data_IF_678551738117
#
_entry.id   IF_678551738117
#
_cell.length_a   1.000
_cell.length_b   1.000
_cell.length_c   1.000
_cell.angle_alpha   90.00
_cell.angle_beta   90.00
_cell.angle_gamma   90.00
#
_symmetry.space_group_name_H-M   'P 1'
#
loop_
_entity.id
_entity.type
_entity.pdbx_description
1 polymer ?
#
# COMPACT_ATOMS: atom_id res chain seq x y z
N UNK A 1 17.28 20.73 -14.54
CA UNK A 1 17.71 19.40 -14.39
C UNK A 1 16.76 18.41 -14.04
N UNK A 2 17.49 17.48 -14.79
CA UNK A 2 16.38 16.17 -15.09
C UNK A 2 15.45 15.17 -14.06
N UNK A 3 13.74 15.10 -14.37
CA UNK A 3 12.75 14.65 -13.48
C UNK A 3 13.67 13.63 -12.20
N UNK A 4 14.40 12.59 -13.01
CA UNK A 4 15.17 11.54 -12.29
C UNK A 4 16.10 12.21 -11.17
N UNK A 5 16.63 12.74 -11.61
CA UNK A 5 17.65 13.32 -10.67
C UNK A 5 16.71 13.93 -9.02
N UNK A 6 15.66 14.10 -9.55
CA UNK A 6 14.93 14.80 -8.16
C UNK A 6 14.30 13.25 -7.35
N UNK A 7 13.91 12.83 -8.21
CA UNK A 7 13.16 11.19 -7.41
C UNK A 7 14.42 10.61 -6.61
N UNK A 8 15.36 10.33 -7.15
CA UNK A 8 17.03 10.06 -6.34
C UNK A 8 17.18 10.17 -5.49
N UNK A 9 17.27 11.77 -5.48
CA UNK A 9 17.29 12.37 -4.31
C UNK A 9 16.36 12.73 -3.21
N UNK A 10 15.34 12.94 -3.88
CA UNK A 10 13.98 12.72 -2.87
C UNK A 10 14.07 11.41 -1.83
N UNK A 11 14.32 10.06 -2.76
CA UNK A 11 14.23 8.64 -2.34
C UNK A 11 15.43 8.59 -1.22
N UNK A 12 16.55 8.90 -1.75
CA UNK A 12 17.99 9.00 -0.75
C UNK A 12 17.66 10.03 0.28
N UNK A 13 16.80 11.05 0.35
CA UNK A 13 16.43 12.00 1.81
C UNK A 13 15.53 10.95 2.64
N UNK A 14 14.60 10.64 2.11
CA UNK A 14 13.95 9.42 3.03
C UNK A 14 14.12 7.98 3.36
N UNK A 15 15.06 7.36 2.89
CA UNK A 15 16.24 6.23 3.11
C UNK A 15 17.15 6.94 4.51
N UNK A 16 17.96 8.05 4.40
CA UNK A 16 18.50 8.69 5.42
C UNK A 16 18.24 8.76 6.38
N UNK A 17 16.57 9.15 5.98
CA UNK A 17 15.63 10.07 7.64
C UNK A 17 15.59 8.73 7.97
N UNK A 18 15.29 7.32 7.58
CA UNK A 18 15.07 6.05 8.12
C UNK A 18 16.40 5.56 8.87
N UNK A 19 17.17 5.88 8.48
CA UNK A 19 18.62 5.18 9.20
C UNK A 19 19.18 4.17 8.39
N UNK A 20 18.86 4.05 6.60
CA UNK A 20 19.05 2.80 5.94
C UNK A 20 20.48 2.86 5.60
N UNK A 21 20.94 2.04 5.63
CA UNK A 21 22.46 1.64 5.30
C UNK A 21 23.19 2.30 4.09
N UNK A 22 24.06 2.78 3.81
CA UNK A 22 24.19 3.31 2.34
C UNK A 22 24.04 2.00 1.56
N UNK A 23 24.81 1.09 2.18
CA UNK A 23 24.75 0.00 1.20
C UNK A 23 24.51 -1.83 1.67
N UNK A 24 23.52 -2.28 1.36
CA UNK A 24 23.15 -3.58 1.45
C UNK A 24 23.96 -4.69 2.83
N UNK A 25 25.48 -4.68 1.99
CA UNK A 25 25.82 -5.49 2.56
C UNK A 25 27.22 -4.96 3.49
N UNK A 26 27.48 -5.51 4.67
CA UNK A 26 28.51 -4.55 5.14
C UNK A 26 30.41 -5.36 4.75
N UNK A 27 29.89 -6.42 4.20
CA UNK A 27 31.34 -7.00 3.13
C UNK A 27 30.98 -6.88 1.87
N UNK A 28 32.42 -7.04 1.51
CA UNK A 28 32.80 -7.24 0.15
C UNK A 28 32.53 -5.73 -0.78
N UNK A 29 32.78 -5.79 -2.27
CA UNK A 29 32.44 -4.55 -2.70
C UNK A 29 31.61 -3.99 -3.03
N UNK A 30 31.37 -2.51 -2.57
CA UNK A 30 30.23 -1.74 -2.40
C UNK A 30 30.28 -0.87 -3.86
N UNK A 31 29.79 -1.67 -4.52
CA UNK A 31 29.46 -1.27 -6.12
C UNK A 31 28.24 -0.84 -6.34
N UNK A 32 27.26 -0.55 -5.61
CA UNK A 32 25.78 0.06 -5.94
C UNK A 32 25.00 0.11 -4.44
N UNK A 33 24.73 1.45 -4.28
CA UNK A 33 24.11 2.14 -2.85
C UNK A 33 22.66 1.91 -2.88
N UNK A 34 22.64 2.00 -1.80
CA UNK A 34 20.88 1.09 -1.44
C UNK A 34 20.21 1.87 -2.39
N UNK A 35 19.63 3.13 -2.45
CA UNK A 35 18.87 4.14 -2.81
C UNK A 35 18.68 3.23 -4.70
N UNK A 36 19.60 3.29 -5.13
CA UNK A 36 19.04 2.43 -6.36
C UNK A 36 18.93 1.23 -6.87
N UNK A 37 18.71 0.54 -5.57
CA UNK A 37 18.25 -0.74 -5.17
C UNK A 37 16.87 -0.42 -5.23
N UNK A 38 16.28 0.65 -3.94
CA UNK A 38 14.94 0.92 -4.27
C UNK A 38 14.61 1.61 -5.35
N UNK A 39 15.21 2.27 -6.07
CA UNK A 39 14.66 2.77 -7.02
C UNK A 39 14.44 1.73 -8.39
N UNK A 40 15.25 0.95 -8.62
CA UNK A 40 14.57 0.10 -9.30
C UNK A 40 13.90 -0.89 -8.84
N UNK A 41 13.61 -1.07 -7.92
CA UNK A 41 12.14 -1.58 -7.01
C UNK A 41 10.67 -1.00 -7.69
N UNK A 42 11.16 0.38 -7.14
CA UNK A 42 9.81 1.26 -7.13
C UNK A 42 9.57 1.04 -8.54
N UNK A 43 10.46 1.84 -9.94
CA UNK A 43 10.28 1.54 -11.25
C UNK A 43 9.77 0.23 -12.07
N UNK A 44 10.29 -0.70 -11.25
CA UNK A 44 9.86 -2.35 -11.22
C UNK A 44 8.20 -2.14 -11.64
N UNK A 45 7.74 -1.51 -10.77
CA UNK A 45 6.28 -1.28 -10.23
C UNK A 45 5.35 -0.45 -11.12
N UNK A 46 5.77 0.97 -11.36
CA UNK A 46 5.52 1.84 -12.17
C UNK A 46 5.60 1.70 -13.94
N UNK A 47 6.56 1.71 -14.28
CA UNK A 47 6.43 0.64 -15.93
C UNK A 47 6.12 -0.61 -15.91
N UNK A 48 5.47 -1.44 -14.63
CA UNK A 48 4.73 -2.57 -14.89
C UNK A 48 5.58 -3.69 -15.53
N UNK A 49 7.12 -3.61 -15.46
CA UNK A 49 7.80 -4.67 -15.70
C UNK A 49 8.36 -5.65 -15.14
N UNK A 50 9.22 -6.57 -15.55
CA UNK A 50 9.80 -7.48 -14.98
C UNK A 50 11.44 -6.95 -14.84
N UNK A 51 12.08 -7.41 -13.65
CA UNK A 51 12.97 -7.14 -13.34
C UNK A 51 14.31 -6.38 -14.25
N UNK A 52 14.33 -8.11 -15.02
CA UNK A 52 15.14 -7.79 -16.60
C UNK A 52 14.74 -6.74 -16.88
N UNK A 53 14.01 -6.47 -17.47
CA UNK A 53 13.48 -5.03 -18.33
C UNK A 53 13.65 -3.72 -17.52
N UNK A 54 13.69 -3.85 -16.72
CA UNK A 54 14.28 -2.52 -15.22
C UNK A 54 15.53 -2.70 -15.48
N UNK A 55 16.22 -3.30 -15.43
CA UNK A 55 17.70 -3.25 -15.47
C UNK A 55 18.20 -3.00 -16.48
N UNK A 56 17.52 -3.58 -17.59
CA UNK A 56 18.27 -3.10 -19.11
C UNK A 56 17.58 -1.44 -19.35
N UNK A 57 16.97 -1.30 -19.02
CA UNK A 57 16.02 0.16 -19.53
C UNK A 57 16.87 1.26 -18.33
N UNK A 58 17.56 0.94 -17.43
CA UNK A 58 18.16 1.81 -16.60
C UNK A 58 19.48 1.75 -17.23
N UNK A 59 20.42 0.54 -17.28
CA UNK A 59 21.55 0.52 -17.88
C UNK A 59 21.67 1.53 -19.38
N UNK A 60 20.09 1.54 -20.21
CA UNK A 60 20.67 2.29 -21.03
C UNK A 60 19.82 4.07 -21.11
N UNK A 61 19.85 4.47 -19.43
CA UNK A 61 19.89 5.49 -19.16
C UNK A 61 21.12 5.89 -18.68
N UNK A 62 22.20 5.00 -18.64
CA UNK A 62 23.32 5.58 -17.69
C UNK A 62 23.50 5.12 -16.39
N UNK A 63 22.18 4.73 -15.90
CA UNK A 63 21.81 4.55 -14.55
C UNK A 63 22.32 2.83 -13.79
N UNK A 64 23.88 2.89 -13.62
CA UNK A 64 24.53 1.58 -13.20
C UNK A 64 23.24 0.92 -11.75
N UNK A 65 22.75 0.39 -12.13
CA UNK A 65 21.78 -0.87 -11.10
C UNK A 65 22.21 -2.14 -10.95
N UNK A 66 21.89 -2.98 -9.77
CA UNK A 66 22.19 -4.05 -9.67
C UNK A 66 21.21 -4.99 -10.67
N UNK A 67 22.13 -6.23 -10.84
CA UNK A 67 21.43 -7.03 -12.04
C UNK A 67 20.46 -7.46 -11.24
N UNK A 68 19.16 -7.98 -12.04
CA UNK A 68 17.72 -8.88 -11.89
C UNK A 68 17.89 -9.61 -10.26
N UNK A 69 19.18 -10.44 -10.80
CA UNK A 69 18.84 -11.25 -9.65
C UNK A 69 19.27 -10.77 -8.18
N UNK A 70 20.51 -9.90 -8.34
CA UNK A 70 20.79 -8.86 -6.98
C UNK A 70 19.39 -8.12 -6.88
N UNK A 71 18.27 -7.35 -7.39
CA UNK A 71 17.05 -7.01 -7.22
C UNK A 71 16.13 -7.66 -6.34
N UNK A 72 16.18 -8.78 -7.01
CA UNK A 72 15.10 -10.19 -6.41
C UNK A 72 15.72 -10.71 -4.64
N UNK A 73 16.95 -10.58 -4.72
CA UNK A 73 17.46 -11.27 -3.44
C UNK A 73 17.47 -10.01 -2.64
N UNK A 74 17.65 -8.42 -3.23
CA UNK A 74 17.61 -7.24 -1.95
C UNK A 74 15.81 -7.49 -1.71
N UNK A 75 14.71 -7.50 -2.83
CA UNK A 75 13.23 -7.54 -2.45
C UNK A 75 13.30 -8.33 -1.07
N UNK A 76 13.70 -9.28 -0.97
CA UNK A 76 13.90 -10.72 0.41
C UNK A 76 14.28 -10.17 1.40
N UNK A 77 15.53 -8.80 1.27
CA UNK A 77 16.01 -8.26 2.58
C UNK A 77 15.11 -7.49 3.34
N UNK A 78 14.33 -6.34 2.73
CA UNK A 78 13.83 -5.57 2.55
C UNK A 78 12.63 -5.72 4.02
N UNK A 79 12.14 -4.98 5.11
CA UNK A 79 11.32 -5.78 5.99
C UNK A 79 10.48 -5.33 5.72
N UNK A 80 8.82 -5.93 6.24
CA UNK A 80 7.74 -5.19 6.19
C UNK A 80 7.58 -3.50 6.88
N UNK A 81 8.31 -3.53 8.13
CA UNK A 81 8.50 -2.43 8.85
C UNK A 81 9.35 -1.17 7.95
N UNK A 82 10.11 -1.50 7.17
CA UNK A 82 10.67 -0.38 6.41
C UNK A 82 9.59 -0.26 5.16
N UNK A 83 8.98 -1.04 4.54
CA UNK A 83 8.66 -0.85 3.55
C UNK A 83 7.20 0.20 4.32
N UNK A 84 6.56 -0.23 5.57
CA UNK A 84 5.60 0.63 5.74
C UNK A 84 6.27 1.93 6.41
N UNK A 85 7.18 1.79 7.13
CA UNK A 85 8.03 3.45 6.98
C UNK A 85 7.81 4.19 6.15
N UNK A 86 8.59 3.27 5.04
CA UNK A 86 8.82 4.70 3.66
C UNK A 86 7.32 5.11 2.88
N UNK A 87 6.75 4.41 3.26
CA UNK A 87 5.30 4.33 2.88
C UNK A 87 4.32 5.77 3.87
N UNK A 88 5.09 5.79 5.31
CA UNK A 88 4.39 6.68 5.68
C UNK A 88 5.05 8.11 5.70
N UNK A 89 6.49 7.79 5.43
CA UNK A 89 7.69 9.46 5.12
C UNK A 89 7.21 9.95 3.53
N UNK A 90 6.97 9.09 2.85
CA UNK A 90 6.35 9.38 1.25
C UNK A 90 4.66 10.45 1.29
N UNK A 91 3.93 9.57 2.45
CA UNK A 91 2.85 10.41 2.34
C UNK A 91 3.32 11.85 2.94
N UNK A 92 3.96 11.76 4.07
CA UNK A 92 3.83 13.16 4.51
C UNK A 92 3.08 13.36 5.67
N UNK A 93 2.67 14.24 6.75
CA UNK A 93 2.01 14.56 7.29
C UNK A 93 0.30 14.49 7.12
N UNK A 94 -0.19 13.87 7.92
CA UNK A 94 -1.21 13.16 7.50
C UNK A 94 -2.47 15.05 7.94
N UNK A 95 -3.37 14.87 6.67
CA UNK A 95 -4.80 15.81 7.16
C UNK A 95 -5.67 15.60 8.94
N UNK A 96 -5.39 14.31 8.73
CA UNK A 96 -6.61 13.60 10.03
C UNK A 96 -7.47 13.41 9.30
N UNK A 97 -8.05 13.78 8.30
CA UNK A 97 -9.56 13.37 7.57
C UNK A 97 -8.85 11.98 6.33
N UNK A 98 -9.72 10.53 6.64
CA UNK A 98 -9.06 9.65 6.01
C UNK A 98 -10.27 8.91 6.22
N UNK A 99 -10.31 7.61 4.69
CA UNK A 99 -10.59 6.95 4.35
C UNK A 99 -10.32 6.11 4.83
N UNK A 100 -10.90 4.75 4.79
CA UNK A 100 -10.66 2.98 4.84
C UNK A 100 -11.49 2.68 4.30
N UNK A 101 -10.80 1.54 3.05
CA UNK A 101 -11.59 0.33 2.42
C UNK A 101 -10.61 -0.53 2.14
N UNK A 102 -10.64 -1.47 0.96
CA UNK A 102 -10.19 -2.64 0.75
C UNK A 102 -10.60 -3.17 -0.82
N UNK A 103 -9.21 -3.15 -1.20
CA UNK A 103 -8.97 -3.58 -2.72
C UNK A 103 -8.54 -4.97 -2.90
N UNK A 104 -8.93 -5.78 -3.95
CA UNK A 104 -7.97 -6.90 -4.28
C UNK A 104 -7.45 -6.40 -5.63
N UNK A 105 -6.23 -7.31 -5.10
CA UNK A 105 -4.49 -7.70 -6.39
C UNK A 105 -4.81 -9.01 -6.87
N UNK A 106 -5.04 -9.14 -8.48
CA UNK A 106 -4.55 -10.37 -9.27
C UNK A 106 -3.81 -11.01 -8.39
N UNK A 107 -3.18 -12.36 -8.52
CA UNK A 107 -2.48 -13.01 -8.53
C UNK A 107 -2.11 -13.85 -9.76
N UNK A 108 -0.91 -13.44 -10.11
CA UNK A 108 -0.56 -13.48 -11.77
C UNK A 108 0.60 -14.78 -11.99
N UNK A 109 0.45 -15.37 -10.58
CA UNK A 109 1.84 -16.42 -10.66
C UNK A 109 0.94 -17.68 -9.34
N UNK A 110 1.20 -18.86 -9.54
CA UNK A 110 1.22 -19.09 -11.14
C UNK A 110 -0.13 -18.59 -11.68
N UNK A 111 0.40 -18.74 -13.48
CA UNK A 111 -0.79 -18.28 -14.10
C UNK A 111 -2.51 -19.12 -14.45
N UNK A 112 -3.08 -18.56 -14.57
CA UNK A 112 -4.43 -19.44 -14.10
C UNK A 112 -4.80 -20.65 -15.43
N UNK A 113 -4.34 -20.49 -16.60
CA UNK A 113 -4.21 -21.55 -17.12
C UNK A 113 -3.72 -22.97 -16.73
N UNK A 114 -2.12 -22.67 -16.23
CA UNK A 114 -1.42 -23.69 -15.41
C UNK A 114 -1.85 -24.18 -14.60
N UNK A 115 -2.87 -23.95 -13.27
CA UNK A 115 -3.40 -24.24 -12.93
C UNK A 115 -4.67 -24.91 -13.22
N UNK A 116 -5.40 -24.33 -13.98
CA UNK A 116 -6.54 -25.09 -14.75
C UNK A 116 -5.89 -26.65 -15.43
N UNK A 117 -4.52 -26.47 -15.71
CA UNK A 117 -4.48 -27.89 -16.51
C UNK A 117 -4.02 -29.09 -15.26
N UNK A 118 -3.30 -28.85 -14.33
CA UNK A 118 -2.91 -29.10 -12.83
C UNK A 118 -3.98 -30.03 -12.02
N UNK A 119 -4.92 -28.66 -12.04
CA UNK A 119 -6.08 -29.01 -10.90
C UNK A 119 -7.40 -29.34 -11.94
N UNK A 120 -8.03 -30.36 -11.90
CA UNK A 120 -9.02 -30.42 -12.73
C UNK A 120 -10.54 -30.08 -12.20
N UNK A 121 -10.60 -29.39 -11.77
CA UNK A 121 -11.69 -28.59 -10.74
C UNK A 121 -11.07 -27.24 -11.48
N UNK A 122 -12.78 -26.47 -11.49
CA UNK A 122 -12.76 -24.87 -11.40
C UNK A 122 -11.55 -24.62 -10.44
N UNK A 123 -10.31 -23.64 -10.96
CA UNK A 123 -9.46 -22.98 -10.20
C UNK A 123 -10.04 -21.40 -9.63
N UNK A 124 -10.21 -21.37 -8.37
CA UNK A 124 -10.83 -20.33 -7.85
C UNK A 124 -9.44 -19.23 -8.18
N UNK A 125 -10.10 -17.63 -8.91
CA UNK A 125 -8.99 -16.66 -9.16
C UNK A 125 -8.35 -17.12 -7.64
N UNK A 126 -6.96 -16.37 -7.38
CA UNK A 126 -6.72 -16.38 -6.07
C UNK A 126 -6.23 -14.74 -6.52
N UNK A 127 -6.41 -13.95 -5.07
CA UNK A 127 -6.35 -13.18 -5.07
C UNK A 127 -5.62 -12.22 -3.91
N UNK A 128 -4.94 -11.15 -3.79
CA UNK A 128 -4.28 -10.75 -2.51
C UNK A 128 -4.94 -9.39 -1.55
N UNK A 129 -5.56 -9.56 -1.17
CA UNK A 129 -6.45 -8.33 -0.05
C UNK A 129 -5.83 -7.20 0.14
N UNK A 130 -5.69 -6.18 0.14
CA UNK A 130 -5.19 -4.50 0.69
C UNK A 130 -6.45 -4.17 1.16
N UNK A 131 -5.90 -3.83 2.61
CA UNK A 131 -7.21 -3.12 3.14
C UNK A 131 -5.86 -1.90 3.79
N UNK A 132 -6.51 -0.74 3.11
CA UNK A 132 -5.66 0.68 3.22
C UNK A 132 -6.61 1.82 4.23
N UNK A 133 -5.65 2.44 4.85
CA UNK A 133 -6.05 4.23 4.88
C UNK A 133 -5.02 5.11 4.18
N UNK A 134 -6.55 6.15 3.60
CA UNK A 134 -6.31 6.94 2.54
C UNK A 134 -6.45 8.35 3.03
N UNK A 135 -5.71 9.32 3.10
CA UNK A 135 -5.80 10.60 3.47
C UNK A 135 -6.27 10.88 2.15
N UNK A 136 -7.91 11.64 2.41
CA UNK A 136 -8.69 11.74 1.27
C UNK A 136 -8.27 13.24 1.02
N UNK A 137 -7.46 14.61 1.48
CA UNK A 137 -6.95 15.66 1.21
C UNK A 137 -5.96 15.78 0.96
N UNK A 138 -5.10 15.14 0.87
CA UNK A 138 -3.57 14.91 0.40
C UNK A 138 -3.92 13.52 -0.69
N UNK A 139 -4.45 12.63 -1.06
CA UNK A 139 -4.41 11.88 -1.77
C UNK A 139 -3.40 10.62 -1.64
N UNK A 140 -2.92 10.31 -0.37
CA UNK A 140 -1.91 9.68 -0.55
C UNK A 140 -2.53 8.35 0.96
N UNK A 141 -1.95 7.29 0.36
CA UNK A 141 -2.25 6.13 1.22
C UNK A 141 -1.47 6.30 2.53
N UNK A 142 -1.35 6.19 3.41
CA UNK A 142 -1.22 6.30 5.26
C UNK A 142 -0.08 5.21 6.06
N UNK A 143 -1.14 3.85 5.16
CA UNK A 143 -1.48 2.90 6.04
C UNK A 143 -1.56 1.42 5.08
N UNK A 144 -1.34 0.33 5.20
CA UNK A 144 -1.24 -1.01 4.69
C UNK A 144 -1.56 -1.90 5.45
N UNK A 145 -2.42 -3.06 5.18
CA UNK A 145 -2.70 -4.31 5.59
C UNK A 145 -3.18 -5.13 4.25
N UNK A 146 -1.70 -5.89 4.46
CA UNK A 146 -2.03 -6.83 3.21
C UNK A 146 -2.59 -8.34 3.23
N UNK A 147 -3.28 -9.40 3.06
CA UNK A 147 -3.45 -10.83 3.28
C UNK A 147 -3.39 -11.30 2.43
N UNK A 148 -3.23 -12.36 2.43
CA UNK A 148 -2.84 -13.61 1.33
C UNK A 148 -4.27 -14.54 1.28
N UNK A 149 -4.61 -14.29 2.24
CA UNK A 149 -5.96 -15.18 2.81
C UNK A 149 -6.86 -14.28 3.34
N UNK A 150 -8.00 -13.87 2.54
CA UNK A 150 -9.08 -12.67 2.75
C UNK A 150 -9.64 -13.30 4.38
N UNK A 151 -9.95 -11.82 4.83
CA UNK A 151 -10.48 -11.90 6.33
C UNK A 151 -11.26 -10.63 6.48
N UNK A 152 -12.72 -10.27 7.39
CA UNK A 152 -13.50 -9.36 7.45
C UNK A 152 -12.69 -8.37 7.85
N UNK A 153 -13.00 -6.88 7.01
CA UNK A 153 -12.93 -5.41 6.77
C UNK A 153 -12.35 -5.45 8.63
N UNK A 154 -13.27 -5.63 9.00
CA UNK A 154 -13.43 -5.34 10.67
C UNK A 154 -11.87 -5.65 11.58
N UNK A 155 -11.77 -6.75 10.99
CA UNK A 155 -10.21 -7.04 11.91
C UNK A 155 -8.92 -6.70 11.43
N UNK A 156 -9.07 -5.83 9.85
CA UNK A 156 -8.13 -5.17 9.51
C UNK A 156 -8.15 -3.12 9.85
N UNK A 157 -9.47 -3.06 10.73
CA UNK A 157 -9.46 -1.49 10.86
C UNK A 157 -8.98 -0.65 11.98
N UNK A 158 -8.80 -1.46 12.60
CA UNK A 158 -8.10 -1.09 13.97
C UNK A 158 -6.85 -1.10 14.11
N UNK A 159 -6.22 -2.08 13.67
CA UNK A 159 -4.93 -1.65 13.33
C UNK A 159 -4.26 -0.45 12.63
N UNK A 160 -4.89 -0.65 11.83
CA UNK A 160 -4.57 0.82 10.95
C UNK A 160 -4.94 1.71 11.19
N UNK A 161 -6.12 2.04 12.32
CA UNK A 161 -6.83 3.16 12.81
C UNK A 161 -5.94 3.59 13.82
N UNK A 162 -5.02 2.70 14.63
CA UNK A 162 -3.73 2.90 15.50
C UNK A 162 -2.43 3.87 15.23
N UNK A 163 -2.33 3.03 13.75
CA UNK A 163 -1.01 3.38 13.13
C UNK A 163 -0.88 4.84 12.76
N UNK A 164 -2.41 5.31 11.85
CA UNK A 164 -2.95 6.78 11.42
C UNK A 164 -3.11 7.72 12.36
N UNK A 165 -3.51 7.35 13.55
CA UNK A 165 -4.55 7.83 14.32
C UNK A 165 -4.90 9.47 13.72
N UNK A 166 -6.44 9.08 12.83
CA UNK A 166 -7.20 10.12 12.13
C UNK A 166 -7.53 10.60 12.97
N UNK A 167 -8.42 12.32 12.70
CA UNK A 167 -9.34 12.73 13.44
C UNK A 167 -10.65 12.30 12.87
N UNK A 168 -10.91 12.39 11.78
CA UNK A 168 -11.86 11.86 10.93
C UNK A 168 -11.91 10.54 10.21
N UNK A 169 -12.71 9.89 10.13
CA UNK A 169 -12.76 8.05 9.77
C UNK A 169 -13.99 8.00 8.36
N UNK A 170 -13.70 8.10 7.48
CA UNK A 170 -14.99 7.76 6.59
C UNK A 170 -14.60 5.70 6.14
N UNK A 171 -15.45 4.77 5.66
CA UNK A 171 -15.52 3.53 5.87
C UNK A 171 -17.02 3.22 5.36
N UNK A 172 -16.97 2.25 4.56
CA UNK A 172 -17.97 1.10 4.18
C UNK A 172 -18.80 0.66 5.35
N UNK A 173 -20.12 0.25 5.17
CA UNK A 173 -21.26 -0.58 6.30
C UNK A 173 -19.57 -1.77 6.51
N UNK A 174 -19.34 -2.42 5.76
CA UNK A 174 -17.85 -4.04 5.87
C UNK A 174 -17.90 -3.60 7.47
N UNK A 175 -16.97 -1.73 7.19
CA UNK A 175 -16.62 -1.88 9.09
C UNK A 175 -17.51 -1.56 10.25
N UNK A 176 -18.68 -1.60 9.96
CA UNK A 176 -19.78 -1.20 10.94
C UNK A 176 -19.54 -2.27 12.02
N UNK A 177 -19.14 -2.13 12.90
CA UNK A 177 -18.95 -2.51 14.41
C UNK A 177 -18.88 -1.76 15.26
N UNK A 178 -19.98 -2.48 16.67
CA UNK A 178 -20.10 -1.26 17.85
C UNK A 178 -18.46 -1.28 18.33
N UNK A 179 -16.98 -2.46 18.30
CA UNK A 179 -15.78 -2.50 18.77
C UNK A 179 -15.13 -1.16 18.80
N UNK A 180 -15.37 -1.04 17.02
CA UNK A 180 -14.56 -0.28 15.88
C UNK A 180 -15.38 1.56 16.40
N UNK A 181 -16.52 1.71 16.31
CA UNK A 181 -17.06 2.88 16.98
C UNK A 181 -16.88 3.18 18.60
N UNK A 182 -16.76 2.41 19.33
CA UNK A 182 -16.15 1.93 20.74
C UNK A 182 -14.97 2.59 21.06
N UNK A 183 -13.66 2.02 20.09
CA UNK A 183 -12.10 2.38 20.45
C UNK A 183 -12.17 3.80 19.57
N UNK A 184 -13.27 3.91 18.21
CA UNK A 184 -12.95 5.47 17.96
C UNK A 184 -13.71 6.30 18.74
N UNK A 185 -14.53 6.38 19.66
CA UNK A 185 -14.86 7.26 20.59
C UNK A 185 -14.15 7.33 21.63
N UNK A 186 -13.07 6.56 22.16
CA UNK A 186 -12.15 6.75 23.44
C UNK A 186 -11.47 7.26 22.82
N UNK A 187 -10.80 7.61 21.26
CA UNK A 187 -9.48 7.85 20.84
C UNK A 187 -10.21 9.74 20.22
N UNK A 188 -10.95 9.94 20.49
CA UNK A 188 -11.63 11.24 20.09
C UNK A 188 -12.12 11.07 18.49
N UNK A 189 -12.10 9.85 17.72
CA UNK A 189 -11.92 10.08 16.47
C UNK A 189 -13.45 9.80 16.10
N UNK A 190 -14.13 11.20 15.06
CA UNK A 190 -15.25 11.15 14.73
C UNK A 190 -15.70 9.75 13.49
N UNK A 191 -16.46 9.09 13.23
CA UNK A 191 -16.45 7.91 12.25
C UNK A 191 -17.89 8.61 11.32
N UNK A 192 -17.56 8.24 10.02
CA UNK A 192 -18.41 8.33 9.36
C UNK A 192 -18.52 7.13 8.63
N UNK A 193 -18.91 5.82 8.87
CA UNK A 193 -19.59 4.37 8.80
C UNK A 193 -20.93 3.97 8.48
N UNK A 194 -21.11 3.72 7.16
CA UNK A 194 -23.04 3.66 7.09
C UNK A 194 -23.30 2.61 7.92
N UNK A 195 -24.47 2.69 8.67
CA UNK A 195 -24.73 1.19 9.79
C UNK A 195 -25.71 0.48 8.52
N UNK A 196 -24.79 -1.24 8.82
CA UNK A 196 -25.19 -1.91 8.36
C UNK A 196 -27.07 -2.05 8.06
N UNK A 197 -27.69 -2.73 7.64
CA UNK A 197 -29.31 -3.20 7.18
C UNK A 197 -29.21 -3.64 8.98
N UNK A 198 -30.42 -3.58 9.52
CA UNK A 198 -31.04 -4.43 10.40
C UNK A 198 -30.22 -4.87 11.53
N UNK A 199 -29.25 -3.95 12.18
CA UNK A 199 -28.53 -3.45 12.80
C UNK A 199 -28.38 -2.61 13.87
N UNK A 200 -28.92 -2.91 15.73
CA UNK A 200 -29.54 -2.47 16.71
C UNK A 200 -28.28 -1.33 17.19
N UNK A 201 -28.67 -0.16 16.69
CA UNK A 201 -28.14 1.03 17.42
C UNK A 201 -27.65 0.81 18.64
N UNK A 202 -25.98 0.15 18.94
CA UNK A 202 -26.10 0.30 20.17
C UNK A 202 -25.32 1.52 21.03
N UNK A 203 -24.65 1.62 22.28
CA UNK A 203 -24.33 2.93 22.93
C UNK A 203 -23.69 3.93 21.64
N UNK A 204 -22.38 2.95 21.65
CA UNK A 204 -21.09 4.02 20.48
C UNK A 204 -21.41 4.16 19.64
N UNK A 205 -22.25 3.27 18.76
CA UNK A 205 -23.12 3.80 17.24
C UNK A 205 -23.68 4.78 17.33
N UNK A 206 -25.20 4.91 18.55
CA UNK A 206 -25.20 6.05 18.40
C UNK A 206 -25.11 7.31 18.62
N UNK A 207 -24.26 7.16 19.41
CA UNK A 207 -23.27 8.25 19.68
C UNK A 207 -22.26 9.04 18.57
N UNK A 208 -21.57 7.85 17.65
CA UNK A 208 -21.43 8.45 17.00
C UNK A 208 -22.11 9.16 15.67
N UNK A 209 -23.38 8.48 15.48
CA UNK A 209 -24.08 8.61 14.14
C UNK A 209 -25.38 10.46 14.66
N UNK A 210 -25.01 10.61 15.92
CA UNK A 210 -25.09 12.28 16.47
C UNK A 210 -24.65 12.85 15.41
N UNK A 211 -23.37 12.88 14.66
CA UNK A 211 -22.22 14.11 14.56
C UNK A 211 -22.62 13.19 12.69
N UNK A 212 -23.36 12.50 12.14
CA UNK A 212 -22.87 11.54 11.08
C UNK A 212 -23.90 12.37 9.72
N UNK A 213 -22.96 12.82 8.95
CA UNK A 213 -23.55 13.73 7.66
C UNK A 213 -23.50 12.43 6.09
N UNK A 214 -24.06 12.89 5.64
CA UNK A 214 -24.34 11.75 4.45
C UNK A 214 -23.56 12.38 3.48
N UNK A 215 -23.44 14.03 3.07
CA UNK A 215 -22.73 14.71 2.32
C UNK A 215 -21.47 14.18 2.75
N UNK A 216 -20.99 14.05 4.17
CA UNK A 216 -19.49 14.24 4.24
C UNK A 216 -19.16 12.35 4.12
N UNK A 217 -19.79 11.70 4.12
CA UNK A 217 -19.97 10.15 3.75
C UNK A 217 -19.08 10.12 2.88
N UNK A 218 -19.98 10.85 1.44
CA UNK A 218 -20.00 10.61 0.21
C UNK A 218 -18.50 10.71 -0.12
N UNK A 219 -17.33 11.70 0.79
CA UNK A 219 -16.18 11.90 0.60
C UNK A 219 -15.13 10.18 0.70
N UNK A 220 -15.99 9.40 1.22
CA UNK A 220 -15.50 7.69 0.96
C UNK A 220 -14.87 7.46 0.13
N UNK A 221 -15.74 7.71 -0.91
CA UNK A 221 -15.27 7.10 -2.48
C UNK A 221 -13.86 8.09 -3.21
N UNK A 222 -13.61 8.62 -2.30
CA UNK A 222 -11.89 8.71 -2.96
C UNK A 222 -11.32 8.01 -2.28
N UNK A 223 -11.23 6.99 -1.70
CA UNK A 223 -10.09 6.12 -1.44
C UNK A 223 -10.14 4.99 -3.11
N UNK A 224 -11.77 5.12 -3.55
CA UNK A 224 -12.08 4.03 -4.37
C UNK A 224 -10.66 4.37 -5.35
N UNK A 225 -11.09 5.93 -5.84
CA UNK A 225 -10.49 6.60 -6.78
C UNK A 225 -8.70 6.24 -6.68
N UNK A 226 -8.77 6.82 -5.49
CA UNK A 226 -6.76 6.27 -4.84
C UNK A 226 -6.47 5.11 -5.17
N UNK A 227 -7.29 3.79 -5.26
CA UNK A 227 -7.09 2.81 -5.48
C UNK A 227 -7.27 2.05 -7.18
N UNK A 228 -8.29 2.78 -7.62
CA UNK A 228 -8.54 2.81 -9.23
C UNK A 228 -6.97 3.71 -9.84
N UNK A 229 -7.22 4.84 -9.44
CA UNK A 229 -5.26 5.44 -9.72
C UNK A 229 -4.10 4.57 -9.83
N UNK A 230 -3.80 4.30 -8.20
CA UNK A 230 -2.85 3.05 -8.14
C UNK A 230 -2.72 1.89 -9.01
N UNK A 231 -3.92 1.51 -9.15
CA UNK A 231 -3.39 0.30 -10.44
C UNK A 231 -3.73 0.44 -11.29
N UNK A 232 -4.39 1.65 -12.36
CA UNK A 232 -3.93 2.13 -13.59
C UNK A 232 -2.63 2.92 -13.55
N UNK A 233 -1.85 3.20 -12.78
CA UNK A 233 -0.53 3.46 -12.55
C UNK A 233 0.47 2.31 -12.89
N UNK A 234 0.31 1.35 -11.87
CA UNK A 234 0.96 0.05 -11.31
C UNK A 234 0.78 -0.99 -11.44
N UNK A 235 -0.66 -1.11 -12.43
CA UNK A 235 -0.92 -2.36 -12.29
C UNK A 235 -1.77 -2.88 -11.62
N UNK A 236 -3.27 -3.56 -11.72
CA UNK A 236 -4.21 -4.24 -10.63
C UNK A 236 -3.28 -5.60 -10.18
N UNK A 237 -2.77 -6.54 -10.95
CA UNK A 237 -1.67 -7.40 -10.43
C UNK A 237 -0.24 -7.76 -9.67
N UNK A 238 -0.16 -9.27 -8.98
CA UNK A 238 0.76 -9.42 -8.58
C UNK A 238 1.72 -10.13 -8.95
N UNK A 239 2.81 -10.38 -9.12
CA UNK A 239 3.55 -11.22 -10.13
C UNK A 239 4.05 -12.59 -9.17
N UNK A 240 4.14 -11.80 -7.80
CA UNK A 240 4.73 -12.76 -6.16
C UNK A 240 4.27 -14.11 -6.16
N UNK A 241 5.37 -15.37 -6.38
CA UNK A 241 4.95 -16.19 -5.57
C UNK A 241 4.87 -16.66 -4.15
N UNK A 242 5.97 -15.71 -3.07
CA UNK A 242 5.96 -15.89 -1.93
C UNK A 242 5.16 -14.69 -0.90
N UNK A 243 4.62 -15.01 -0.24
CA UNK A 243 4.39 -14.01 0.83
C UNK A 243 5.00 -12.47 0.66
N UNK A 244 6.17 -12.59 1.35
CA UNK A 244 7.21 -11.45 1.57
C UNK A 244 7.16 -10.92 -0.44
N UNK A 245 7.25 -11.61 -1.43
CA UNK A 245 7.16 -10.66 -2.27
C UNK A 245 5.71 -9.96 -2.75
N UNK A 246 5.13 -10.72 -2.95
CA UNK A 246 3.63 -10.03 -3.06
C UNK A 246 3.54 -8.58 -1.79
N UNK A 247 3.57 -9.14 -0.56
CA UNK A 247 3.84 -7.48 0.37
C UNK A 247 4.93 -6.40 -0.55
N UNK A 248 5.73 -6.75 -0.61
CA UNK A 248 6.90 -5.61 -1.23
C UNK A 248 6.50 -5.55 -2.82
N UNK A 249 5.21 -6.35 -3.50
CA UNK A 249 5.20 -5.76 -4.89
C UNK A 249 3.54 -4.34 -4.51
N UNK A 250 2.93 -5.07 -3.61
CA UNK A 250 1.89 -3.39 -3.01
C UNK A 250 2.54 -2.44 -2.45
N UNK A 251 3.37 -3.33 -1.49
CA UNK A 251 3.69 -1.36 -0.71
C UNK A 251 4.49 -0.80 -1.71
N UNK A 252 5.33 -1.46 -3.31
CA UNK A 252 5.97 -0.16 -3.75
C UNK A 252 5.06 0.52 -5.03
N UNK A 253 3.75 0.00 -4.81
CA UNK A 253 2.46 0.28 -5.71
C UNK A 253 2.26 1.30 -4.93
N UNK A 254 1.90 1.28 -3.80
CA UNK A 254 1.42 2.32 -2.95
C UNK A 254 2.24 3.47 -2.85
N UNK A 255 3.50 3.40 -2.50
CA UNK A 255 4.81 4.15 -2.54
C UNK A 255 4.62 5.37 -3.50
N UNK A 256 5.03 4.14 -4.99
CA UNK A 256 4.70 4.67 -6.18
C UNK A 256 3.64 6.04 -6.76
N UNK A 257 2.50 5.52 -6.13
CA UNK A 257 1.38 6.49 -6.00
C UNK A 257 1.53 7.58 -5.35
N UNK A 258 2.02 7.34 -4.02
CA UNK A 258 2.12 8.90 -3.29
C UNK A 258 3.46 9.36 -3.66
N UNK A 259 4.66 9.19 -4.57
CA UNK A 259 5.80 9.83 -5.05
C UNK A 259 4.99 10.73 -6.24
N UNK A 260 4.01 10.41 -6.94
CA UNK A 260 3.81 10.35 -8.44
C UNK A 260 2.73 11.54 -7.72
N UNK A 261 2.75 11.76 -6.91
CA UNK A 261 1.51 12.64 -6.60
C UNK A 261 2.23 14.25 -5.76
N UNK A 262 3.76 13.92 -5.55
CA UNK A 262 4.69 14.93 -4.93
C UNK A 262 4.73 15.69 -5.89
N UNK A 263 4.40 15.79 -7.56
CA UNK A 263 5.35 16.78 -8.59
C UNK A 263 4.05 17.61 -9.10
#
# INVERSE_FOLDING_TARGET
MKKEVKLVKKLNGLLKQLNCPHYLHHFGPKKYKFVYHALALLLKEALKCSFRRVSKILDLLDVRVPTYSALCKCRRRISVSLWNSLLKLTAGVSSGVVAIDGTAFSRTNPSFHYIKRIDRREPVKRYSKLSAIFDIIHRKFLALKIRLKPRHDVKDAKPLIIKTKPKKLFGDSGYDSEKIHEFCYWNKIQTFIKPRKNVRLRKFRKKQMENYSEKEYHQRSLIESGFGSMKRKCGGSVSGKRAWSIKAEINCKAICHNLMLCN
#
